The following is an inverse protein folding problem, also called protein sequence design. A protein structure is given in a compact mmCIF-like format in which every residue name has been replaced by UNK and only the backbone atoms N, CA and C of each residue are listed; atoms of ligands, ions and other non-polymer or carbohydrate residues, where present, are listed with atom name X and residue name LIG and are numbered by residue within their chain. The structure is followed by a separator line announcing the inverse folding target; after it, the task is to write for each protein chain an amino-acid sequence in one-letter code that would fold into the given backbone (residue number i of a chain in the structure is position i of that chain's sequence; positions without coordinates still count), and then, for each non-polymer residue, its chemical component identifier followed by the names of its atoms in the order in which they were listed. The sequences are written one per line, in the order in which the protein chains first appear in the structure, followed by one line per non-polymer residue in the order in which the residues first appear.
data_IF_359268211477
#
_entry.id   IF_359268211477
#
_cell.length_a   1.000
_cell.length_b   1.000
_cell.length_c   1.000
_cell.angle_alpha   90.00
_cell.angle_beta   90.00
_cell.angle_gamma   90.00
#
_symmetry.space_group_name_H-M   'P 1'
#
loop_
_entity.id
_entity.type
_entity.pdbx_description
1 polymer ?
#
# COMPACT_ATOMS: atom_id res chain seq x y z
N UNK A 1 -8.33 -31.08 -2.85
CA UNK A 1 -9.30 -30.10 -3.53
C UNK A 1 -10.21 -29.24 -2.72
N UNK A 2 -11.51 -30.05 -2.38
CA UNK A 2 -12.31 -28.95 -1.43
C UNK A 2 -12.07 -28.13 0.08
N UNK A 3 -10.94 -28.76 0.62
CA UNK A 3 -10.36 -28.52 1.99
C UNK A 3 -8.88 -27.14 1.42
N UNK A 4 -8.40 -27.37 0.05
CA UNK A 4 -7.62 -27.06 -0.23
C UNK A 4 -8.40 -24.94 -0.79
N UNK A 5 -8.95 -25.39 -1.09
CA UNK A 5 -9.85 -24.03 -1.74
C UNK A 5 -10.28 -22.99 -0.72
N UNK A 6 -11.23 -23.83 0.21
CA UNK A 6 -11.26 -23.36 1.95
C UNK A 6 -10.38 -22.56 2.50
N UNK A 7 -9.18 -23.20 2.82
CA UNK A 7 -7.77 -22.71 3.64
C UNK A 7 -7.57 -21.26 2.71
N UNK A 8 -7.24 -21.16 1.42
CA UNK A 8 -6.91 -20.49 0.45
C UNK A 8 -7.71 -19.11 0.52
N UNK A 9 -9.32 -19.31 0.71
CA UNK A 9 -10.13 -18.10 0.85
C UNK A 9 -10.08 -17.65 1.94
N UNK A 10 -9.77 -18.27 3.11
CA UNK A 10 -9.49 -18.13 4.57
C UNK A 10 -8.49 -16.84 4.49
N UNK A 11 -7.07 -17.44 4.22
CA UNK A 11 -5.84 -16.67 4.04
C UNK A 11 -6.45 -14.97 3.43
N UNK A 12 -6.74 -15.20 2.27
CA UNK A 12 -7.27 -13.88 1.36
C UNK A 12 -8.11 -13.66 1.42
N UNK A 13 -8.95 -13.93 3.16
CA UNK A 13 -10.45 -12.98 3.65
C UNK A 13 -9.30 -12.11 4.83
N UNK A 14 -8.42 -13.19 5.67
CA UNK A 14 -7.05 -12.39 6.63
C UNK A 14 -6.87 -11.25 5.47
N UNK A 15 -6.09 -11.83 5.12
CA UNK A 15 -5.28 -10.22 4.09
C UNK A 15 -6.19 -9.10 4.08
N UNK A 16 -7.53 -9.04 3.52
CA UNK A 16 -7.92 -8.00 3.02
C UNK A 16 -8.24 -7.36 4.57
N UNK A 17 -8.77 -8.13 5.81
CA UNK A 17 -9.01 -7.55 7.36
C UNK A 17 -7.89 -7.09 7.77
N UNK A 18 -6.50 -7.04 7.73
CA UNK A 18 -5.39 -6.80 7.74
C UNK A 18 -4.98 -5.37 6.61
N UNK A 19 -5.30 -5.31 5.76
CA UNK A 19 -5.65 -3.99 5.29
C UNK A 19 -6.46 -3.55 5.18
N UNK A 20 -7.33 -3.74 5.88
CA UNK A 20 -8.88 -2.87 6.53
C UNK A 20 -8.24 -1.64 7.65
N UNK A 21 -7.94 -3.08 8.54
CA UNK A 21 -7.21 -2.70 9.89
C UNK A 21 -6.16 -1.47 9.37
N UNK A 22 -5.10 -1.83 8.19
CA UNK A 22 -4.25 -0.90 7.66
C UNK A 22 -4.74 0.52 7.89
N UNK A 23 -5.60 0.54 6.80
CA UNK A 23 -6.61 1.83 6.50
C UNK A 23 -6.90 2.94 7.81
N UNK A 24 -7.47 1.80 8.73
CA UNK A 24 -8.03 3.00 9.97
C UNK A 24 -7.40 3.93 10.62
N UNK A 25 -6.13 4.08 10.70
CA UNK A 25 -5.77 5.21 11.11
C UNK A 25 -5.48 6.20 10.53
N UNK A 26 -5.97 5.81 8.65
CA UNK A 26 -6.15 6.68 7.84
C UNK A 26 -7.48 8.12 8.19
N UNK A 27 -8.07 6.93 8.48
CA UNK A 27 -9.49 7.47 8.85
C UNK A 27 -9.78 8.04 10.08
N UNK A 28 -8.50 7.52 11.14
CA UNK A 28 -8.74 8.64 12.50
C UNK A 28 -7.89 9.82 12.28
N UNK A 29 -7.13 10.11 11.07
CA UNK A 29 -6.33 11.22 10.85
C UNK A 29 -7.13 12.50 10.23
N UNK A 30 -7.90 11.44 9.12
CA UNK A 30 -9.25 12.14 8.51
C UNK A 30 -10.65 12.63 9.26
N UNK A 31 -10.87 12.26 10.36
CA UNK A 31 -11.76 12.42 11.31
C UNK A 31 -11.45 13.77 12.47
N UNK A 32 -9.98 13.47 12.73
CA UNK A 32 -9.47 14.28 13.65
C UNK A 32 -9.24 15.93 13.45
N UNK A 33 -8.62 15.67 11.86
CA UNK A 33 -8.48 17.01 11.15
C UNK A 33 -9.54 17.78 10.72
N UNK A 34 -10.58 17.27 10.60
CA UNK A 34 -12.22 17.66 9.79
C UNK A 34 -12.92 18.18 11.42
N UNK A 35 -12.38 17.51 12.51
CA UNK A 35 -12.99 18.00 13.55
C UNK A 35 -11.93 19.27 14.03
N UNK A 36 -11.26 18.90 14.15
CA UNK A 36 -10.19 19.46 15.09
C UNK A 36 -8.75 19.91 14.19
N UNK A 37 -8.68 20.94 13.25
CA UNK A 37 -7.36 21.32 12.13
C UNK A 37 -6.07 21.34 13.30
N UNK A 38 -6.39 22.37 14.76
CA UNK A 38 -5.45 22.29 15.56
C UNK A 38 -4.84 21.35 15.99
N UNK A 39 -5.54 20.20 16.20
CA UNK A 39 -4.99 18.79 17.12
C UNK A 39 -3.60 18.98 16.80
N UNK A 40 -3.11 19.21 18.25
CA UNK A 40 -1.61 19.04 18.84
C UNK A 40 -1.00 18.10 18.00
N UNK A 41 -1.17 16.67 17.81
CA UNK A 41 -0.54 15.47 17.84
C UNK A 41 -0.29 15.62 16.26
N UNK A 42 -1.47 16.28 14.95
CA UNK A 42 -1.50 15.94 13.60
C UNK A 42 -0.17 17.42 13.72
N UNK A 43 0.04 18.62 14.19
CA UNK A 43 0.71 19.13 14.09
C UNK A 43 2.79 19.16 14.16
N UNK A 44 2.42 18.35 15.29
CA UNK A 44 3.50 17.78 16.16
C UNK A 44 4.57 16.99 14.87
N UNK A 45 3.43 15.99 14.54
CA UNK A 45 3.73 15.10 13.22
C UNK A 45 4.19 16.15 11.94
N UNK A 46 3.65 16.66 11.85
CA UNK A 46 4.00 17.55 10.26
C UNK A 46 5.32 18.42 10.85
N UNK A 47 5.51 18.76 11.74
CA UNK A 47 6.67 19.94 12.03
C UNK A 47 7.89 18.64 11.68
N UNK A 48 7.82 17.27 12.69
CA UNK A 48 9.13 16.38 12.44
C UNK A 48 8.83 15.93 11.14
N UNK A 49 8.77 16.22 10.87
CA UNK A 49 8.24 15.16 8.94
C UNK A 49 8.57 16.21 8.16
N UNK A 50 8.94 17.29 8.02
CA UNK A 50 9.11 18.70 6.67
C UNK A 50 10.03 17.83 5.84
N UNK A 51 11.45 17.26 6.04
CA UNK A 51 12.23 16.67 5.72
C UNK A 51 12.24 15.64 4.71
N UNK A 52 11.62 14.74 5.28
CA UNK A 52 10.59 13.61 4.38
C UNK A 52 10.20 13.76 3.04
N UNK A 53 10.34 13.10 1.93
CA UNK A 53 9.84 13.24 0.55
C UNK A 53 8.13 13.11 0.69
N UNK A 54 7.34 13.49 0.66
CA UNK A 54 5.71 13.19 1.00
C UNK A 54 4.91 13.74 -0.78
N UNK A 55 4.08 12.97 -1.07
CA UNK A 55 2.83 13.12 -2.03
C UNK A 55 1.75 14.33 -1.01
N UNK A 56 1.80 15.72 -1.67
CA UNK A 56 1.11 16.68 -0.82
C UNK A 56 0.17 17.71 -1.71
N UNK A 57 -0.80 17.54 -1.01
CA UNK A 57 -2.08 18.92 -2.06
C UNK A 57 -1.55 20.03 -1.38
N UNK A 58 -1.83 21.07 -2.09
CA UNK A 58 -1.70 22.62 -1.62
C UNK A 58 -3.13 22.92 -0.94
N UNK A 59 -4.00 22.28 -1.36
CA UNK A 59 -5.30 22.67 -0.70
C UNK A 59 -5.01 22.10 0.62
N UNK A 60 -4.79 21.27 1.34
CA UNK A 60 -4.81 21.07 2.66
C UNK A 60 -3.24 20.17 2.64
N UNK A 61 -2.13 20.75 3.07
CA UNK A 61 -0.68 20.39 3.44
C UNK A 61 -0.58 19.85 4.07
N UNK A 62 -1.01 19.79 5.47
CA UNK A 62 -1.01 19.61 7.03
C UNK A 62 -1.67 17.94 6.66
N UNK A 63 -2.65 17.86 6.42
CA UNK A 63 -3.22 16.49 6.67
C UNK A 63 -3.16 15.98 5.71
N UNK A 64 -2.29 15.89 4.31
CA UNK A 64 -2.17 15.51 3.48
C UNK A 64 -0.74 15.07 3.73
N UNK A 65 0.23 15.47 4.14
CA UNK A 65 1.45 14.79 4.83
C UNK A 65 1.63 13.57 5.40
N UNK A 66 0.43 14.40 6.91
CA UNK A 66 0.55 13.62 8.03
C UNK A 66 -0.08 12.04 7.35
N UNK A 67 -0.86 11.78 6.55
CA UNK A 67 -1.47 10.42 5.65
C UNK A 67 -0.30 10.07 4.95
N UNK A 68 0.23 10.87 4.50
CA UNK A 68 1.16 10.24 3.55
C UNK A 68 2.38 9.37 4.26
N UNK A 69 2.77 9.76 5.22
CA UNK A 69 4.14 9.91 6.03
C UNK A 69 3.30 8.25 6.70
N UNK A 70 1.51 7.98 7.29
CA UNK A 70 1.65 7.03 7.06
C UNK A 70 1.54 6.00 6.20
N UNK A 71 1.04 6.48 5.19
CA UNK A 71 1.27 5.39 4.15
C UNK A 71 2.17 5.12 4.09
N UNK A 72 3.58 5.21 4.21
CA UNK A 72 4.49 4.64 3.81
C UNK A 72 5.12 3.19 4.78
N UNK A 73 4.04 3.25 6.03
CA UNK A 73 4.22 2.32 6.65
C UNK A 73 3.77 0.71 6.30
N UNK A 74 2.70 1.42 5.04
CA UNK A 74 1.70 -0.05 4.16
C UNK A 74 2.80 -1.09 3.62
N UNK A 75 4.02 -0.82 2.94
CA UNK A 75 5.02 -1.80 3.13
C UNK A 75 5.25 -2.13 4.02
N UNK A 76 5.83 -1.89 4.80
CA UNK A 76 5.70 -2.68 6.63
C UNK A 76 4.88 -3.65 6.62
N UNK A 77 3.84 -3.37 6.65
CA UNK A 77 2.77 -3.84 7.09
C UNK A 77 2.45 -5.41 5.89
N UNK A 78 3.01 -4.99 5.00
CA UNK A 78 2.76 -6.01 3.98
C UNK A 78 3.65 -7.02 4.09
N UNK A 79 5.02 -6.59 4.83
CA UNK A 79 5.78 -7.35 5.15
C UNK A 79 5.60 -8.35 6.12
N UNK A 80 4.88 -7.70 7.17
CA UNK A 80 4.21 -8.68 8.00
C UNK A 80 3.31 -9.72 8.00
N UNK A 81 2.26 -9.07 7.06
CA UNK A 81 1.20 -10.30 6.60
C UNK A 81 1.55 -10.91 5.74
N UNK A 82 2.91 -10.85 4.78
CA UNK A 82 3.62 -11.82 4.23
C UNK A 82 4.19 -12.75 4.82
N UNK A 83 5.06 -12.57 5.88
CA UNK A 83 5.52 -13.43 6.62
C UNK A 83 5.13 -14.94 7.34
N UNK A 84 3.60 -13.72 7.92
CA UNK A 84 2.57 -14.52 8.40
C UNK A 84 2.06 -15.80 8.13
N UNK A 85 1.76 -15.44 6.64
CA UNK A 85 0.92 -16.23 5.82
C UNK A 85 2.04 -17.27 5.01
N UNK A 86 2.78 -16.81 4.68
CA UNK A 86 3.72 -17.31 3.97
C UNK A 86 4.14 -19.28 4.23
N UNK A 87 3.92 -19.35 5.55
CA UNK A 87 3.85 -21.29 6.10
C UNK A 87 2.11 -21.71 5.50
N UNK A 88 1.12 -21.23 5.67
CA UNK A 88 0.06 -21.53 5.37
C UNK A 88 -0.51 -21.47 4.24
N UNK A 89 -0.34 -20.73 3.22
CA UNK A 89 -0.49 -20.65 2.01
C UNK A 89 -0.13 -21.94 0.82
N UNK A 90 -1.04 -22.60 0.46
CA UNK A 90 -1.10 -23.51 -0.52
C UNK A 90 -1.45 -22.86 -1.89
N UNK A 91 0.33 -23.43 -2.59
CA UNK A 91 0.58 -22.83 -4.24
C UNK A 91 -0.58 -23.67 -5.16
N UNK A 92 -1.28 -22.84 -5.93
CA UNK A 92 -2.12 -23.96 -7.22
C UNK A 92 -1.24 -23.78 -8.32
N UNK A 93 -1.00 -25.11 -8.22
CA UNK A 93 0.31 -25.60 -9.78
C UNK A 93 -0.46 -24.72 -10.54
N UNK A 94 -1.08 -24.14 -11.44
CA UNK A 94 -1.67 -23.69 -12.45
C UNK A 94 -1.18 -22.54 -13.16
N UNK A 95 0.75 -22.52 -13.29
CA UNK A 95 0.98 -21.15 -13.40
C UNK A 95 2.03 -21.73 -14.54
N UNK A 96 2.33 -21.13 -15.94
CA UNK A 96 2.95 -21.36 -17.21
C UNK A 96 4.55 -20.41 -16.65
N UNK A 97 5.57 -21.29 -16.19
CA UNK A 97 6.56 -21.27 -15.82
C UNK A 97 7.12 -20.16 -16.63
N UNK A 98 7.11 -20.03 -17.24
CA UNK A 98 7.59 -18.55 -18.50
C UNK A 98 7.12 -17.35 -18.09
N UNK A 99 5.72 -17.34 -17.34
CA UNK A 99 5.26 -16.17 -16.91
C UNK A 99 5.51 -15.96 -15.88
N UNK A 100 5.67 -16.84 -14.71
CA UNK A 100 6.30 -16.89 -13.47
C UNK A 100 7.56 -15.96 -13.40
N UNK A 101 8.92 -16.40 -14.21
CA UNK A 101 10.02 -16.52 -14.61
C UNK A 101 9.63 -14.89 -15.05
N UNK A 102 9.50 -14.36 -15.53
CA UNK A 102 9.20 -13.23 -16.65
C UNK A 102 8.60 -12.48 -15.32
N UNK A 103 7.15 -12.51 -15.03
CA UNK A 103 6.88 -11.64 -13.55
C UNK A 103 8.31 -11.62 -12.49
N UNK A 104 8.84 -12.58 -12.12
CA UNK A 104 9.63 -12.37 -11.29
C UNK A 104 10.79 -11.53 -11.39
N UNK A 105 11.14 -11.73 -12.98
CA UNK A 105 12.37 -10.54 -12.83
C UNK A 105 11.38 -9.11 -13.50
N UNK A 106 10.27 -9.01 -13.98
CA UNK A 106 9.61 -7.59 -14.42
C UNK A 106 9.22 -6.99 -12.85
N UNK A 107 8.88 -8.00 -11.88
CA UNK A 107 7.81 -7.36 -10.70
C UNK A 107 9.08 -6.29 -9.44
N UNK A 108 10.01 -6.64 -9.63
CA UNK A 108 11.17 -6.00 -8.92
C UNK A 108 11.35 -4.17 -9.81
N UNK A 109 11.46 -4.35 -10.73
CA UNK A 109 11.60 -3.51 -11.71
C UNK A 109 10.16 -2.60 -11.95
N UNK A 110 8.98 -3.27 -12.28
CA UNK A 110 7.91 -2.38 -11.74
C UNK A 110 7.62 -1.65 -10.13
N UNK A 111 7.76 -2.61 -9.34
CA UNK A 111 7.61 -1.81 -7.94
C UNK A 111 8.79 -1.47 -7.56
N UNK A 112 9.75 -0.79 -8.22
CA UNK A 112 10.82 -0.01 -7.45
C UNK A 112 10.60 1.26 -8.32
N UNK A 113 9.73 1.66 -9.74
CA UNK A 113 9.41 2.36 -10.47
C UNK A 113 8.42 3.30 -9.97
N UNK A 114 7.36 2.42 -9.25
CA UNK A 114 6.49 2.31 -8.37
C UNK A 114 6.81 3.27 -6.83
N UNK A 115 7.56 2.51 -6.05
CA UNK A 115 8.16 3.01 -5.04
C UNK A 115 8.84 4.80 -5.11
N UNK A 116 9.75 4.31 -6.20
CA UNK A 116 10.54 5.61 -6.92
C UNK A 116 9.47 6.62 -6.63
N UNK A 117 8.42 6.87 -7.75
CA UNK A 117 7.44 8.31 -7.80
C UNK A 117 6.62 8.34 -6.58
N UNK A 118 6.37 7.06 -5.78
CA UNK A 118 5.13 7.09 -4.75
C UNK A 118 5.43 6.95 -3.14
N UNK A 119 6.74 6.72 -2.75
CA UNK A 119 7.51 6.73 -1.88
C UNK A 119 8.92 7.56 -1.27
N UNK A 120 9.44 7.51 -2.26
CA UNK A 120 10.47 8.47 -2.14
C UNK A 120 10.06 10.21 -3.01
N UNK A 121 9.50 9.99 -3.62
CA UNK A 121 9.64 11.81 -4.33
C UNK A 121 8.75 12.54 -3.87
N UNK A 122 9.01 13.43 -3.90
CA UNK A 122 7.74 14.71 -3.69
C UNK A 122 7.29 15.06 -4.50
N UNK A 123 5.67 14.98 -4.30
CA UNK A 123 4.61 14.92 -5.07
C UNK A 123 3.57 15.75 -4.82
N UNK A 124 3.50 17.02 -6.03
CA UNK A 124 2.03 18.01 -5.37
C UNK A 124 1.31 17.40 -6.19
N UNK A 125 0.24 17.23 -5.89
CA UNK A 125 -1.10 16.67 -6.36
C UNK A 125 -1.95 17.92 -6.65
N UNK A 126 -1.74 19.26 -6.58
CA UNK A 126 -2.16 20.10 -7.10
C UNK A 126 -1.52 20.79 -8.59
N UNK A 127 -0.96 20.48 -8.83
CA UNK A 127 -0.12 20.39 -9.66
C UNK A 127 0.29 19.73 -10.93
N UNK A 128 -0.54 18.40 -10.62
CA UNK A 128 -0.60 16.94 -11.46
C UNK A 128 -2.00 16.87 -12.46
N UNK A 129 -1.39 16.07 -13.21
CA UNK A 129 -2.49 16.05 -14.27
C UNK A 129 -4.44 15.80 -14.23
N UNK A 130 -4.68 16.22 -15.19
CA UNK A 130 -6.77 16.52 -14.47
C UNK A 130 -6.68 15.74 -13.59
N UNK A 131 -7.20 14.72 -13.68
CA UNK A 131 -7.89 13.48 -13.01
C UNK A 131 -7.22 13.67 -11.34
N UNK A 132 -5.65 13.55 -11.36
CA UNK A 132 -5.37 14.28 -9.65
C UNK A 132 -5.49 15.39 -9.16
N UNK A 133 -5.47 16.56 -9.81
CA UNK A 133 -6.11 17.49 -9.68
C UNK A 133 -7.51 17.45 -9.05
N UNK A 134 -8.75 16.78 -9.82
CA UNK A 134 -10.25 16.37 -9.39
C UNK A 134 -10.04 15.73 -7.81
N UNK A 135 -9.05 15.06 -7.25
CA UNK A 135 -9.12 14.32 -6.08
C UNK A 135 -8.72 15.07 -5.40
N UNK A 136 -7.64 16.31 -5.53
CA UNK A 136 -7.12 17.44 -4.78
C UNK A 136 -8.25 18.63 -4.15
N UNK A 137 -9.43 18.61 -4.86
CA UNK A 137 -10.18 19.59 -4.42
C UNK A 137 -11.23 19.73 -3.15
N UNK A 138 -11.26 18.40 -2.84
CA UNK A 138 -11.33 18.14 -1.46
C UNK A 138 -11.43 17.53 0.01
N UNK A 139 -11.49 17.50 1.08
CA UNK A 139 -10.79 16.53 1.59
C UNK A 139 -11.31 15.23 1.84
N UNK A 140 -12.57 15.01 1.25
CA UNK A 140 -13.13 13.49 1.31
C UNK A 140 -12.52 12.73 -0.19
N UNK A 141 -11.93 13.70 -0.96
CA UNK A 141 -11.56 12.64 -2.03
C UNK A 141 -9.64 13.08 -2.15
N UNK A 142 -9.04 13.65 -1.26
CA UNK A 142 -7.77 13.07 -0.95
C UNK A 142 -8.00 11.90 0.11
N UNK A 143 -8.67 12.02 0.91
CA UNK A 143 -8.70 10.95 1.87
C UNK A 143 -8.93 9.68 1.05
N UNK A 144 -9.95 9.76 0.02
CA UNK A 144 -10.54 8.22 -0.64
C UNK A 144 -8.81 8.12 -1.26
N UNK A 145 -7.94 8.98 -2.23
CA UNK A 145 -6.92 9.09 -3.08
C UNK A 145 -5.81 8.34 -2.21
N UNK A 146 -5.41 8.78 -0.87
CA UNK A 146 -4.66 8.43 0.47
C UNK A 146 -4.90 6.78 0.51
N UNK A 147 -6.32 6.81 0.75
CA UNK A 147 -6.47 5.03 0.95
C UNK A 147 -6.34 4.25 -0.13
N UNK A 148 -6.67 4.60 -1.12
CA UNK A 148 -5.87 3.90 -2.47
C UNK A 148 -4.81 3.95 -2.79
N UNK A 149 -3.82 4.73 -2.26
CA UNK A 149 -2.41 4.71 -2.47
C UNK A 149 -1.81 3.90 -0.98
N UNK A 150 -2.35 3.64 -0.14
CA UNK A 150 -1.86 2.79 0.75
C UNK A 150 -2.17 1.54 0.73
N UNK A 151 -3.54 0.90 0.02
CA UNK A 151 -3.92 0.04 -0.48
C UNK A 151 -2.70 -0.49 -1.73
N UNK A 152 -2.84 0.13 -2.70
CA UNK A 152 -1.89 0.34 -3.63
C UNK A 152 -0.76 -0.71 -3.25
N UNK A 153 0.02 0.21 -2.13
CA UNK A 153 1.43 -0.18 -1.54
C UNK A 153 1.57 -1.19 -0.90
N UNK A 154 0.41 -1.61 0.05
CA UNK A 154 0.40 -2.92 0.51
C UNK A 154 0.30 -3.78 -0.23
N UNK A 155 -0.71 -4.08 -1.10
CA UNK A 155 -0.83 -4.85 -1.90
C UNK A 155 0.63 -5.21 -3.47
N UNK A 156 1.01 -4.23 -3.88
CA UNK A 156 2.72 -4.44 -4.77
C UNK A 156 3.30 -4.45 -3.63
N UNK A 157 3.74 -4.52 -2.53
CA UNK A 157 4.94 -5.02 -1.71
C UNK A 157 4.44 -6.73 -1.44
N UNK A 158 3.11 -6.87 -1.13
CA UNK A 158 2.78 -8.21 -1.08
C UNK A 158 3.36 -9.21 -2.21
N UNK A 159 2.86 -8.96 -3.34
CA UNK A 159 2.96 -9.11 -4.48
C UNK A 159 4.45 -9.24 -4.90
N UNK A 160 5.37 -8.55 -4.85
CA UNK A 160 6.92 -8.33 -4.84
C UNK A 160 7.35 -9.45 -4.18
N UNK A 161 6.49 -9.52 -2.98
CA UNK A 161 7.69 -10.71 -1.95
C UNK A 161 7.23 -12.06 -2.49
N UNK A 162 5.52 -12.27 -2.95
CA UNK A 162 5.14 -13.62 -2.92
C UNK A 162 5.50 -14.24 -4.36
N UNK A 163 5.36 -13.43 -5.30
CA UNK A 163 6.06 -13.97 -6.57
C UNK A 163 7.49 -14.95 -6.99
N UNK A 164 8.85 -14.25 -6.41
CA UNK A 164 9.78 -15.61 -6.12
C UNK A 164 9.46 -16.40 -5.48
N UNK A 165 9.01 -16.63 -3.77
CA UNK A 165 8.80 -17.73 -3.88
C UNK A 165 7.88 -18.59 -4.20
N UNK A 166 6.78 -18.28 -4.95
CA UNK A 166 6.08 -19.00 -5.89
C UNK A 166 7.07 -19.45 -7.06
N UNK A 167 7.75 -18.85 -7.45
CA UNK A 167 8.58 -19.47 -8.74
C UNK A 167 9.40 -20.30 -8.04
N UNK A 168 10.11 -20.22 -6.72
CA UNK A 168 10.98 -20.89 -6.51
C UNK A 168 9.97 -22.56 -6.03
N UNK A 169 9.24 -22.39 -5.30
CA UNK A 169 8.68 -23.60 -4.76
C UNK A 169 8.04 -24.55 -5.65
N UNK A 170 7.29 -23.51 -6.78
CA UNK A 170 7.01 -24.48 -8.29
C UNK A 170 8.34 -25.17 -9.12
N UNK A 171 9.48 -24.40 -8.77
CA UNK A 171 10.78 -25.25 -9.71
C UNK A 171 11.11 -26.53 -8.52
N UNK A 172 10.98 -26.13 -7.43
CA UNK A 172 11.30 -27.59 -6.58
C UNK A 172 10.49 -28.81 -6.06
N UNK A 173 9.20 -28.73 -6.68
CA UNK A 173 8.10 -29.60 -6.57
C UNK A 173 8.51 -30.39 -7.93
N UNK A 174 9.52 -30.08 -8.77
CA UNK A 174 9.64 -31.06 -10.52
C UNK A 174 11.20 -31.24 -10.40
#
# INVERSE_FOLDING_TARGET
MRKEHTDNKDLNRTLFLITFAGITPLIIIFITYTSNPKFYLISIIFDNTQNIPSIISAYNPVMTKVMDIYGKSAPLLALIAFTLQLRDRKLETIANREKLITASIFSPFFYAFYAYFFLWNNFELTTAGRTVRWMSDNDFTLFIFYACLYFCSFFMTYALCYIPVVSYKLWKER
#
